data_IF_400569679090
#
_entry.id   IF_400569679090
#
_cell.length_a   1.000
_cell.length_b   1.000
_cell.length_c   1.000
_cell.angle_alpha   90.00
_cell.angle_beta   90.00
_cell.angle_gamma   90.00
#
_symmetry.space_group_name_H-M   'P 1'
#
loop_
_entity.id
_entity.type
_entity.pdbx_description
1 polymer ?
#
# COMPACT_ATOMS: atom_id res chain seq x y z
N UNK A 1 29.77 -8.48 6.20
CA UNK A 1 28.82 -9.42 7.07
C UNK A 1 27.67 -9.46 6.68
N UNK A 2 27.38 -10.79 5.81
CA UNK A 2 25.67 -11.18 5.28
C UNK A 2 25.18 -11.43 6.57
N UNK A 3 24.51 -10.23 6.55
CA UNK A 3 23.01 -10.55 7.34
C UNK A 3 21.66 -10.13 6.57
N UNK A 4 21.72 -10.19 5.77
CA UNK A 4 20.54 -10.41 4.70
C UNK A 4 20.51 -12.24 4.51
N UNK A 5 19.49 -13.36 4.79
CA UNK A 5 19.35 -14.37 4.68
C UNK A 5 19.07 -13.98 3.04
N UNK A 6 20.09 -14.83 2.17
CA UNK A 6 19.86 -14.71 1.19
C UNK A 6 18.21 -15.04 0.08
N UNK A 7 17.37 -15.65 1.03
CA UNK A 7 15.92 -15.78 0.37
C UNK A 7 14.60 -15.47 1.61
N UNK A 8 14.40 -14.58 2.16
CA UNK A 8 12.99 -14.21 2.66
C UNK A 8 12.12 -13.64 1.37
N UNK A 9 11.62 -14.42 0.84
CA UNK A 9 10.57 -13.98 -0.26
C UNK A 9 9.91 -13.38 0.51
N UNK A 10 9.97 -12.25 0.24
CA UNK A 10 9.16 -11.09 1.04
C UNK A 10 7.82 -10.86 0.15
N UNK A 11 7.05 -11.36 0.76
CA UNK A 11 5.20 -11.58 -1.01
C UNK A 11 4.53 -10.41 -0.41
N UNK A 12 3.99 -9.98 -1.19
CA UNK A 12 3.03 -9.20 -1.45
C UNK A 12 2.24 -8.64 -2.84
N UNK A 13 1.41 -8.44 -3.58
CA UNK A 13 0.91 -7.94 -4.57
C UNK A 13 -0.07 -6.87 -3.93
N UNK A 14 0.57 -5.40 -3.74
CA UNK A 14 -0.33 -4.37 -3.66
C UNK A 14 0.04 -2.99 -4.69
N UNK A 15 -1.13 -2.50 -5.29
CA UNK A 15 -1.66 -1.64 -5.92
C UNK A 15 -1.89 -0.16 -5.51
N UNK A 16 -1.38 0.63 -5.99
CA UNK A 16 -2.51 2.22 -5.57
C UNK A 16 -2.61 3.05 -7.12
N UNK A 17 -3.79 3.18 -6.89
CA UNK A 17 -4.26 4.11 -8.19
C UNK A 17 -5.02 5.66 -7.51
N UNK A 18 -4.84 6.48 -8.03
CA UNK A 18 -5.32 7.75 -8.30
C UNK A 18 -6.61 7.84 -9.33
N UNK A 19 -8.19 8.23 -8.45
CA UNK A 19 -8.96 8.36 -9.63
C UNK A 19 -9.66 9.78 -9.20
N UNK A 20 -10.17 10.49 -10.17
CA UNK A 20 -10.42 11.85 -10.66
C UNK A 20 -10.88 12.54 -8.82
N UNK A 21 -11.27 11.24 -8.16
CA UNK A 21 -12.21 11.89 -7.20
C UNK A 21 -11.76 10.83 -5.73
N UNK A 22 -10.70 10.62 -5.52
CA UNK A 22 -10.38 9.60 -4.75
C UNK A 22 -8.76 8.79 -4.75
N UNK A 23 -7.79 8.28 -4.17
CA UNK A 23 -7.55 7.51 -4.06
C UNK A 23 -8.15 5.99 -3.88
N UNK A 24 -7.27 4.24 -4.49
CA UNK A 24 -7.46 3.18 -3.94
C UNK A 24 -6.46 2.72 -3.80
N UNK A 25 -6.35 2.11 -2.82
CA UNK A 25 -5.07 1.29 -2.23
C UNK A 25 -5.56 -0.05 -2.28
N UNK A 26 -4.97 -1.18 -2.29
CA UNK A 26 -5.51 -3.00 -2.71
C UNK A 26 -4.41 -4.07 -2.58
N UNK A 27 -4.65 -4.51 -1.89
CA UNK A 27 -3.20 -5.68 -1.32
C UNK A 27 -3.99 -6.77 -1.20
N UNK A 28 -3.38 -8.07 -1.87
CA UNK A 28 -3.54 -9.60 -0.98
C UNK A 28 -3.46 -9.84 0.66
N UNK A 29 -3.75 -11.05 0.57
CA UNK A 29 -3.95 -11.15 2.24
C UNK A 29 -2.79 -12.53 2.47
N UNK A 30 -2.18 -12.66 1.61
CA UNK A 30 -1.57 -14.06 2.28
C UNK A 30 -0.02 -13.64 2.77
N UNK A 31 0.09 -14.61 3.82
CA UNK A 31 1.70 -14.35 4.90
C UNK A 31 2.20 -15.55 5.03
N UNK A 32 3.06 -15.14 4.00
CA UNK A 32 4.03 -16.55 4.10
C UNK A 32 5.89 -16.37 5.05
N UNK A 33 6.46 -17.36 5.46
CA UNK A 33 7.62 -17.18 5.30
C UNK A 33 7.93 -18.40 4.75
N UNK A 34 9.05 -18.02 3.63
CA UNK A 34 9.35 -18.45 2.44
C UNK A 34 8.54 -18.52 1.69
N UNK A 35 8.24 -19.85 1.23
CA UNK A 35 7.48 -20.82 0.55
C UNK A 35 6.40 -21.65 1.57
N UNK A 36 6.53 -21.41 2.94
CA UNK A 36 5.23 -21.78 3.07
C UNK A 36 4.25 -21.11 4.00
N UNK A 37 3.03 -21.33 3.63
CA UNK A 37 1.65 -20.43 4.24
C UNK A 37 1.45 -20.35 5.52
N UNK A 38 1.59 -18.97 6.30
CA UNK A 38 1.58 -19.18 7.39
C UNK A 38 0.30 -18.26 8.15
N UNK A 39 -0.14 -17.13 7.25
CA UNK A 39 -1.78 -16.92 7.27
C UNK A 39 -2.35 -16.47 6.04
N UNK A 40 -3.60 -16.52 5.80
CA UNK A 40 -4.47 -16.19 4.80
C UNK A 40 -5.59 -14.75 5.51
N UNK A 41 -4.99 -13.94 6.60
CA UNK A 41 -5.60 -13.01 6.85
C UNK A 41 -4.91 -11.47 7.34
N UNK A 42 -4.05 -12.02 6.64
CA UNK A 42 -2.43 -10.38 6.87
C UNK A 42 -3.14 -9.49 6.69
N UNK A 43 -3.20 -8.33 6.97
CA UNK A 43 -3.68 -7.02 6.81
C UNK A 43 -2.58 -6.21 6.03
N UNK A 44 -2.11 -5.94 4.99
CA UNK A 44 -1.36 -4.88 4.49
C UNK A 44 -1.78 -3.79 3.96
N UNK A 45 -3.22 -2.82 4.07
CA UNK A 45 -3.30 -1.79 3.78
C UNK A 45 -4.16 -1.63 4.97
N UNK A 46 -3.72 -0.40 5.19
CA UNK A 46 -4.04 0.36 6.48
C UNK A 46 -4.44 1.91 6.46
N UNK A 47 -5.91 2.01 7.17
CA UNK A 47 -6.33 3.45 7.22
C UNK A 47 -5.35 4.64 7.94
N UNK A 48 -4.67 5.36 7.85
CA UNK A 48 -4.54 6.25 9.08
C UNK A 48 -5.54 7.11 9.63
N UNK A 49 -6.06 8.20 8.62
CA UNK A 49 -7.19 9.19 8.83
C UNK A 49 -8.15 8.73 7.90
N UNK A 50 -9.24 9.53 8.48
CA UNK A 50 -10.64 9.55 7.03
C UNK A 50 -9.83 10.02 5.17
N UNK A 51 -8.44 10.77 5.71
CA UNK A 51 -8.40 10.92 4.23
C UNK A 51 -6.89 10.61 3.78
N UNK A 52 -6.36 9.83 4.55
CA UNK A 52 -4.71 9.13 4.52
C UNK A 52 -4.85 7.88 4.82
N UNK A 53 -4.41 6.92 4.00
CA UNK A 53 -3.92 5.34 3.72
C UNK A 53 -2.73 5.16 3.62
N UNK A 54 -2.31 4.15 3.92
CA UNK A 54 -0.75 3.19 3.57
C UNK A 54 -1.27 1.52 3.05
N UNK A 55 -0.37 1.31 2.52
CA UNK A 55 -0.52 0.00 1.91
C UNK A 55 0.77 -0.68 1.44
N UNK A 56 0.95 -1.79 2.20
CA UNK A 56 2.64 -2.41 2.26
C UNK A 56 2.32 -3.53 1.22
N UNK A 57 4.00 -3.82 1.28
CA UNK A 57 4.30 -5.22 0.90
C UNK A 57 5.62 -5.61 1.34
N UNK A 58 5.96 -6.53 1.86
CA UNK A 58 6.93 -6.59 2.61
C UNK A 58 6.44 -7.61 3.83
N UNK A 59 7.63 -7.45 5.04
CA UNK A 59 7.46 -8.05 6.57
C UNK A 59 6.28 -7.32 7.02
N UNK A 60 5.73 -8.19 7.55
CA UNK A 60 4.57 -8.27 8.52
C UNK A 60 4.37 -7.00 9.37
N UNK A 61 5.62 -7.16 10.57
CA UNK A 61 5.78 -7.00 11.54
C UNK A 61 6.49 -5.37 11.20
N UNK A 62 7.00 -5.25 10.39
CA UNK A 62 7.62 -3.41 9.66
C UNK A 62 6.19 -3.01 9.20
N UNK A 63 5.42 -3.51 8.35
CA UNK A 63 4.12 -2.58 8.08
C UNK A 63 3.66 -2.58 9.22
N UNK A 64 3.26 -3.13 10.37
CA UNK A 64 2.62 -2.62 11.09
C UNK A 64 3.27 -1.70 11.97
N UNK A 65 5.03 -2.02 12.36
CA UNK A 65 5.60 -0.73 13.00
C UNK A 65 5.29 0.30 11.97
N UNK A 66 5.64 0.40 10.88
CA UNK A 66 5.07 1.97 9.90
C UNK A 66 3.87 2.12 10.08
N UNK A 67 2.94 1.58 10.16
CA UNK A 67 1.55 2.09 10.52
C UNK A 67 1.00 2.60 11.62
N UNK A 68 1.76 2.22 12.42
CA UNK A 68 1.25 2.91 13.91
C UNK A 68 1.98 4.21 14.13
N UNK A 69 3.49 4.32 13.62
CA UNK A 69 4.69 5.23 13.97
C UNK A 69 3.81 6.60 12.95
N UNK A 70 3.34 5.98 11.62
CA UNK A 70 3.00 7.44 10.80
C UNK A 70 1.55 7.52 11.40
N UNK A 71 0.92 7.00 12.10
CA UNK A 71 -1.07 7.49 12.47
C UNK A 71 -0.55 8.01 13.92
N UNK A 72 0.76 8.04 14.52
CA UNK A 72 0.82 8.85 15.90
C UNK A 72 1.45 9.98 15.29
N UNK A 73 2.15 10.15 14.63
CA UNK A 73 3.11 11.28 14.14
C UNK A 73 1.56 12.23 13.42
N UNK A 74 1.08 10.96 12.46
CA UNK A 74 0.14 12.03 11.92
C UNK A 74 -1.04 13.15 13.11
N UNK A 75 -1.41 12.18 14.05
CA UNK A 75 -2.34 12.70 14.79
C UNK A 75 -1.83 13.77 15.80
N UNK A 76 -0.41 13.81 16.01
CA UNK A 76 0.67 14.59 17.23
C UNK A 76 0.03 15.93 16.11
N UNK A 77 0.80 15.90 14.68
CA UNK A 77 0.40 17.18 14.10
C UNK A 77 -0.88 17.80 13.74
N UNK A 78 -1.73 17.04 13.41
CA UNK A 78 -3.16 17.31 13.43
C UNK A 78 -3.55 18.17 14.74
N UNK A 79 -3.13 17.76 16.40
CA UNK A 79 -3.50 18.15 17.36
C UNK A 79 -2.94 19.48 17.32
N UNK A 80 -1.31 19.42 17.18
CA UNK A 80 -0.74 21.05 17.55
C UNK A 80 -0.89 21.65 16.60
N UNK A 81 -1.58 21.63 15.50
CA UNK A 81 -1.91 22.70 13.98
C UNK A 81 -3.17 22.62 13.63
N UNK A 82 -4.01 21.85 14.47
CA UNK A 82 -5.36 22.23 14.03
C UNK A 82 -6.05 22.31 13.14
N UNK A 83 -5.58 21.09 12.33
CA UNK A 83 -5.63 20.91 10.93
C UNK A 83 -5.35 19.86 10.02
N UNK A 84 -5.77 18.95 9.24
CA UNK A 84 -5.41 17.77 8.74
C UNK A 84 -3.78 17.95 8.00
N UNK A 85 -3.25 16.88 8.48
CA UNK A 85 -2.04 16.61 7.53
C UNK A 85 -2.21 16.70 6.32
N UNK A 86 -0.89 17.73 5.18
CA UNK A 86 -1.24 17.29 3.89
C UNK A 86 -0.90 15.89 3.15
N UNK A 87 -1.31 14.81 2.32
CA UNK A 87 -0.62 13.73 2.39
C UNK A 87 0.67 13.61 1.53
N UNK A 88 1.41 14.91 1.08
CA UNK A 88 2.50 15.15 0.63
C UNK A 88 3.18 15.44 2.00
N UNK A 89 2.52 15.76 3.32
CA UNK A 89 3.54 16.24 4.47
C UNK A 89 3.54 15.03 4.42
N UNK A 90 2.63 13.79 4.89
CA UNK A 90 2.62 12.77 5.54
C UNK A 90 3.92 11.49 4.95
N UNK A 91 3.83 11.59 3.39
CA UNK A 91 4.88 11.11 2.71
C UNK A 91 5.88 11.62 2.68
N UNK A 92 6.54 12.79 2.85
CA UNK A 92 7.75 13.07 3.54
C UNK A 92 8.20 12.95 5.05
N UNK A 93 7.36 12.91 6.09
CA UNK A 93 7.67 12.50 7.67
C UNK A 93 7.81 10.81 7.07
N UNK A 94 6.85 9.98 6.66
CA UNK A 94 7.71 8.78 6.56
C UNK A 94 9.00 8.52 5.49
N UNK A 95 9.28 9.27 4.91
CA UNK A 95 10.70 8.93 4.15
C UNK A 95 11.65 9.40 5.06
N UNK A 96 11.41 10.58 5.87
CA UNK A 96 12.38 10.72 7.13
C UNK A 96 12.78 9.88 7.86
N UNK A 97 11.50 9.32 8.60
CA UNK A 97 11.37 8.09 9.39
C UNK A 97 12.21 6.71 8.95
N UNK A 98 11.95 6.61 7.66
CA UNK A 98 12.59 5.47 6.36
C UNK A 98 14.07 5.40 6.41
N UNK A 99 14.54 6.63 6.19
CA UNK A 99 15.78 7.28 6.05
C UNK A 99 16.54 7.12 7.35
N UNK A 100 16.38 7.81 8.40
CA UNK A 100 16.55 7.92 9.38
C UNK A 100 16.99 6.12 10.08
N UNK A 101 16.51 4.90 9.82
CA UNK A 101 17.15 3.33 10.11
C UNK A 101 17.41 2.89 8.74
N UNK A 102 18.13 3.70 7.75
CA UNK A 102 18.46 2.92 6.82
C UNK A 102 19.60 1.87 6.88
N UNK A 103 20.70 2.17 8.12
CA UNK A 103 21.40 1.01 8.01
C UNK A 103 20.79 0.13 9.01
N UNK A 104 19.50 -0.22 9.63
CA UNK A 104 18.57 -0.95 10.25
C UNK A 104 17.02 -0.77 9.31
N UNK A 105 16.90 -1.12 8.09
CA UNK A 105 15.76 -0.27 6.92
C UNK A 105 14.56 -0.82 8.05
N UNK A 106 13.27 -0.92 7.53
CA UNK A 106 12.39 -1.72 7.82
C UNK A 106 12.03 -2.36 5.94
N UNK A 107 12.13 -3.57 6.28
CA UNK A 107 12.00 -4.43 5.13
C UNK A 107 10.11 -4.43 4.54
N UNK A 108 9.94 -3.27 3.97
CA UNK A 108 8.45 -3.10 3.58
C UNK A 108 9.27 -1.92 2.57
N UNK A 109 8.50 -2.16 1.34
CA UNK A 109 8.13 -0.86 0.58
C UNK A 109 6.21 -0.55 0.59
N UNK A 110 6.31 0.79 0.62
CA UNK A 110 5.09 1.53 1.22
C UNK A 110 4.66 1.97 0.05
N UNK A 111 3.05 2.24 -0.25
CA UNK A 111 2.50 3.16 -0.33
C UNK A 111 1.73 4.50 -0.01
N UNK A 112 1.75 5.05 -0.08
CA UNK A 112 1.14 6.59 0.43
C UNK A 112 0.06 7.08 0.06
N UNK A 113 -1.25 7.01 0.00
CA UNK A 113 -2.17 7.64 -0.98
C UNK A 113 -3.23 8.52 -0.02
N UNK A 114 -3.68 9.00 0.01
CA UNK A 114 -4.87 10.06 0.39
C UNK A 114 -5.53 11.11 -0.63
N UNK A 115 -6.28 12.11 0.26
CA UNK A 115 -6.97 13.04 -0.80
C UNK A 115 -6.83 14.27 0.55
N UNK A 116 -6.20 15.32 -0.32
CA UNK A 116 -5.99 16.51 0.90
C UNK A 116 -6.63 17.88 -0.12
N UNK A 117 -6.54 19.22 0.43
CA UNK A 117 -6.78 20.27 -0.54
C UNK A 117 -6.64 20.53 -1.78
N UNK A 118 -5.24 19.63 -2.31
CA UNK A 118 -4.75 19.56 -3.33
C UNK A 118 -5.37 18.92 -4.69
N UNK A 119 -6.40 17.91 -3.92
CA UNK A 119 -6.44 16.66 -4.86
C UNK A 119 -5.95 15.27 -4.56
N UNK A 120 -6.38 14.01 -4.68
CA UNK A 120 -5.81 13.05 -5.12
C UNK A 120 -4.36 12.59 -4.78
N UNK A 121 -3.91 11.95 -4.06
CA UNK A 121 -1.99 12.05 -3.76
C UNK A 121 -1.78 10.83 -3.86
N UNK A 122 -0.41 9.65 -4.38
CA UNK A 122 -0.38 8.76 -4.51
C UNK A 122 1.26 9.19 -4.37
N UNK A 123 2.09 8.73 -3.67
CA UNK A 123 3.35 8.31 -3.10
C UNK A 123 3.76 7.13 -2.89
N UNK A 124 5.05 6.90 -3.40
CA UNK A 124 5.88 5.32 -3.69
C UNK A 124 6.74 5.53 -3.10
N UNK A 125 7.17 4.93 -2.08
CA UNK A 125 8.04 5.00 -1.09
C UNK A 125 8.90 3.84 -0.67
N UNK A 126 10.22 3.39 -1.02
CA UNK A 126 11.04 2.71 -0.72
C UNK A 126 11.41 2.42 0.62
N UNK A 127 12.78 1.13 0.74
CA UNK A 127 13.05 0.74 2.48
C UNK A 127 13.70 1.41 3.31
N UNK A 128 14.54 2.33 2.12
CA UNK A 128 15.65 3.52 2.36
C UNK A 128 14.85 5.13 2.58
N UNK A 129 13.34 5.26 2.10
CA UNK A 129 13.11 6.28 2.14
C UNK A 129 12.98 7.28 0.77
N UNK A 130 13.21 7.24 0.04
CA UNK A 130 12.73 7.33 -1.07
C UNK A 130 11.60 7.62 -1.36
N UNK A 131 10.76 8.86 -2.36
CA UNK A 131 9.60 9.38 -2.14
C UNK A 131 9.16 9.91 -3.66
N UNK A 132 8.33 9.01 -4.40
CA UNK A 132 8.18 9.57 -5.39
C UNK A 132 6.62 9.26 -5.80
N UNK A 133 6.22 10.73 -6.22
CA UNK A 133 5.02 10.84 -6.80
C UNK A 133 4.32 10.12 -8.09
N UNK A 134 3.60 9.48 -8.32
CA UNK A 134 3.05 9.09 -9.52
C UNK A 134 1.53 9.04 -9.15
N UNK A 135 0.62 8.47 -10.43
CA UNK A 135 -0.89 8.19 -10.94
C UNK A 135 -1.09 7.39 -10.46
N UNK A 136 -0.02 5.97 -10.63
CA UNK A 136 -0.27 4.77 -10.47
C UNK A 136 0.80 3.87 -9.77
N UNK A 137 1.01 3.02 -9.04
CA UNK A 137 1.79 2.02 -8.73
C UNK A 137 1.61 0.64 -8.31
N UNK A 138 2.91 -0.49 -8.57
CA UNK A 138 2.45 -1.66 -8.05
C UNK A 138 3.46 -1.62 -7.04
N UNK A 139 3.68 -2.62 -6.13
CA UNK A 139 4.92 -3.02 -5.15
C UNK A 139 4.91 -4.53 -4.62
N UNK A 140 6.00 -4.80 -4.18
CA UNK A 140 5.95 -6.69 -3.59
C UNK A 140 6.37 -7.42 -5.01
N UNK A 141 6.56 -8.80 -4.51
CA UNK A 141 7.17 -9.79 -5.72
C UNK A 141 5.77 -9.74 -6.76
N UNK A 142 4.62 -9.23 -6.36
CA UNK A 142 3.85 -9.21 -7.72
C UNK A 142 3.49 -8.66 -8.64
N UNK A 143 4.04 -7.77 -8.26
CA UNK A 143 3.88 -5.93 -9.30
C UNK A 143 4.34 -5.91 -10.50
N UNK A 144 5.04 -7.00 -10.91
CA UNK A 144 5.37 -6.78 -12.08
C UNK A 144 4.14 -7.30 -13.24
N UNK A 145 3.13 -8.24 -12.45
CA UNK A 145 2.01 -8.69 -13.26
C UNK A 145 0.95 -7.84 -13.08
N UNK A 146 0.98 -7.26 -11.90
CA UNK A 146 -0.04 -6.49 -11.57
C UNK A 146 -0.02 -4.93 -12.27
N UNK A 147 1.36 -4.59 -12.41
CA UNK A 147 1.65 -3.00 -12.99
C UNK A 147 1.03 -3.07 -14.68
N UNK A 148 1.88 -4.46 -15.15
CA UNK A 148 1.31 -4.55 -16.87
C UNK A 148 -0.49 -4.61 -17.13
N UNK A 149 -0.90 -4.72 -15.89
CA UNK A 149 -2.47 -4.60 -16.06
C UNK A 149 -2.90 -2.94 -15.65
N UNK A 150 -2.20 -2.53 -14.74
CA UNK A 150 -2.46 -0.99 -14.85
C UNK A 150 -2.30 -0.32 -15.45
N UNK A 151 -1.13 -0.23 -16.19
CA UNK A 151 -1.07 -0.26 -17.26
C UNK A 151 -1.42 0.40 -18.52
N UNK A 152 -2.29 -1.32 -18.97
CA UNK A 152 -2.90 -1.12 -20.12
C UNK A 152 -3.91 -0.35 -19.98
N UNK A 153 -4.74 -0.67 -18.83
CA UNK A 153 -6.71 -0.08 -18.89
C UNK A 153 -6.48 1.39 -18.44
N UNK A 154 -5.22 1.84 -17.11
CA UNK A 154 -5.33 2.92 -16.55
C UNK A 154 -5.92 4.16 -17.14
N UNK A 155 -6.82 4.72 -16.95
CA UNK A 155 -6.27 6.52 -17.56
C UNK A 155 -6.89 7.51 -17.01
N UNK A 156 -6.06 8.99 -16.93
CA UNK A 156 -6.51 9.69 -16.31
C UNK A 156 -7.80 10.18 -16.28
N UNK A 157 -8.08 10.76 -15.40
CA UNK A 157 -9.38 11.04 -15.14
C UNK A 157 -10.69 9.87 -14.83
N UNK A 158 -10.14 8.62 -14.72
CA UNK A 158 -11.16 7.42 -13.91
C UNK A 158 -11.94 7.75 -12.73
N UNK A 159 -13.28 7.52 -12.86
CA UNK A 159 -13.94 7.58 -11.17
C UNK A 159 -13.14 6.74 -10.36
N UNK A 160 -13.17 6.47 -9.22
CA UNK A 160 -13.17 6.18 -8.09
C UNK A 160 -13.45 4.34 -8.16
N UNK A 161 -14.28 3.85 -8.75
CA UNK A 161 -15.12 3.21 -8.54
C UNK A 161 -14.84 2.07 -9.70
N UNK A 162 -14.15 2.64 -10.79
CA UNK A 162 -13.32 2.05 -11.97
C UNK A 162 -11.85 1.47 -11.49
N UNK A 163 -11.21 2.67 -10.77
CA UNK A 163 -9.80 2.12 -10.43
C UNK A 163 -10.01 1.66 -9.12
N UNK A 164 -11.11 0.86 -8.49
CA UNK A 164 -11.67 0.10 -7.72
C UNK A 164 -11.40 -1.49 -8.79
N UNK A 165 -12.57 -1.36 -9.69
CA UNK A 165 -12.57 -2.96 -10.64
C UNK A 165 -10.98 -3.38 -10.97
N UNK A 166 -9.96 -1.88 -11.43
CA UNK A 166 -9.18 -2.46 -12.07
C UNK A 166 -7.83 -2.43 -10.85
N UNK A 167 -7.88 -2.33 -9.54
CA UNK A 167 -6.84 -2.63 -8.52
C UNK A 167 -7.60 -4.02 -8.17
N UNK A 168 -8.80 -4.53 -8.22
CA UNK A 168 -8.90 -5.61 -7.91
C UNK A 168 -8.36 -6.83 -9.40
N UNK A 169 -8.74 -6.32 -10.32
CA UNK A 169 -8.41 -7.30 -11.76
C UNK A 169 -6.82 -7.28 -11.78
N UNK A 170 -5.99 -6.25 -10.94
CA UNK A 170 -4.19 -6.28 -10.93
C UNK A 170 -3.72 -7.26 -9.99
N UNK A 171 -4.60 -7.67 -8.99
CA UNK A 171 -4.47 -7.99 -7.11
C UNK A 171 -4.46 -9.18 -7.77
N UNK A 172 -5.60 -9.98 -9.02
CA UNK A 172 -6.07 -11.01 -8.93
C UNK A 172 -5.05 -11.61 -9.88
N UNK A 173 -5.09 -10.87 -11.20
CA UNK A 173 -3.78 -11.63 -12.10
C UNK A 173 -2.27 -11.72 -12.06
N UNK A 174 -2.35 -11.12 -10.74
CA UNK A 174 -1.21 -11.33 -9.85
C UNK A 174 -0.72 -12.21 -8.99
N UNK A 175 -1.79 -12.34 -8.32
CA UNK A 175 -2.36 -13.46 -7.79
C UNK A 175 -2.14 -15.11 -8.25
N UNK A 176 -2.41 -14.90 -9.73
CA UNK A 176 -2.39 -16.11 -10.16
C UNK A 176 -1.11 -16.60 -10.88
N UNK A 177 -0.16 -15.96 -10.71
CA UNK A 177 0.98 -15.41 -11.08
C UNK A 177 2.30 -16.16 -9.74
N UNK A 178 1.69 -15.08 -8.45
CA UNK A 178 2.93 -15.12 -7.84
C UNK A 178 2.37 -15.80 -6.76
N UNK A 179 2.97 -16.97 -6.39
CA UNK A 179 3.27 -18.38 -5.38
C UNK A 179 2.79 -17.63 -3.74
N UNK A 180 3.11 -16.74 -3.68
CA UNK A 180 3.35 -16.09 -2.23
C UNK A 180 2.40 -14.85 -2.09
N UNK A 181 1.48 -14.54 -3.24
CA UNK A 181 0.20 -13.79 -3.06
C UNK A 181 -1.35 -14.63 -2.93
N UNK A 182 -1.98 -14.28 -2.45
CA UNK A 182 -3.13 -15.09 -2.40
C UNK A 182 -4.27 -14.49 -0.80
N UNK A 183 -5.61 -15.58 -1.19
CA UNK A 183 -6.45 -15.28 -0.03
C UNK A 183 -7.65 -14.45 0.50
N UNK A 184 -7.33 -13.66 -0.67
CA UNK A 184 -8.36 -12.10 -0.59
C UNK A 184 -7.75 -11.55 -1.14
N UNK A 185 -8.68 -9.76 -0.73
CA UNK A 185 -7.58 -8.50 -1.05
C UNK A 185 -8.43 -7.55 -0.52
N UNK A 186 -7.99 -6.98 -0.15
CA UNK A 186 -8.10 -5.78 1.21
C UNK A 186 -7.95 -4.72 -0.05
N UNK A 187 -9.17 -3.49 0.19
CA UNK A 187 -9.07 -2.16 -0.32
C UNK A 187 -9.22 -1.16 0.27
N UNK A 188 -8.72 0.06 0.33
CA UNK A 188 -8.92 1.04 0.88
C UNK A 188 -9.07 2.05 -0.08
N UNK A 189 -10.69 2.68 -0.06
CA UNK A 189 -11.01 3.79 -1.00
C UNK A 189 -10.98 5.21 -0.19
N UNK A 190 -10.19 5.88 -0.73
CA UNK A 190 -9.99 7.66 0.06
C UNK A 190 -10.77 8.70 -0.52
N UNK A 191 -11.55 9.10 -0.65
CA UNK A 191 -12.29 10.16 -1.04
C UNK A 191 -12.50 11.57 -0.12
N UNK A 192 -13.00 12.50 -0.89
CA UNK A 192 -13.15 13.79 0.09
C UNK A 192 -14.25 13.44 0.94
N UNK A 193 -14.97 12.12 1.02
CA UNK A 193 -15.85 11.98 1.83
C UNK A 193 -15.78 11.06 3.14
N UNK A 194 -14.45 10.76 2.99
CA UNK A 194 -13.76 10.17 3.91
C UNK A 194 -13.17 8.61 3.06
N UNK A 195 -12.77 7.75 4.19
CA UNK A 195 -11.96 6.01 3.71
C UNK A 195 -12.76 5.23 3.99
N UNK A 196 -13.09 4.26 3.30
CA UNK A 196 -13.53 3.06 3.17
C UNK A 196 -13.14 2.12 2.94
N UNK A 197 -12.96 0.88 4.26
CA UNK A 197 -12.20 -0.62 3.86
C UNK A 197 -12.91 -1.30 3.83
N UNK A 198 -12.96 -2.40 2.39
CA UNK A 198 -13.27 -3.77 1.99
C UNK A 198 -12.45 -4.75 1.95
N UNK A 199 -12.75 -5.67 2.14
CA UNK A 199 -12.20 -6.95 1.75
C UNK A 199 -13.00 -7.88 0.76
N UNK A 200 -12.38 -8.79 -0.25
CA UNK A 200 -12.96 -9.33 -1.09
C UNK A 200 -12.44 -10.71 -0.68
N UNK A 201 -13.27 -11.57 -0.04
CA UNK A 201 -12.88 -13.25 0.09
C UNK A 201 -12.50 -13.70 -1.62
N UNK A 202 -11.39 -14.11 -1.94
CA UNK A 202 -11.19 -15.36 -3.00
C UNK A 202 -11.17 -16.77 -2.46
N UNK A 203 -12.19 -17.57 -3.43
CA UNK A 203 -12.35 -19.18 -2.90
C UNK A 203 -11.50 -19.81 -3.44
N UNK A 204 -10.33 -20.13 -2.36
CA UNK A 204 -9.75 -21.35 -3.21
C UNK A 204 -10.20 -22.75 -3.32
N UNK A 205 -10.57 -22.48 -4.62
CA UNK A 205 -11.25 -24.07 -5.43
C UNK A 205 -9.95 -24.70 -5.01
N UNK A 206 -10.21 -26.14 -4.10
CA UNK A 206 -8.78 -26.86 -4.37
C UNK A 206 -9.74 -28.13 -5.33
#
# INVERSE_FOLDING_TARGET
VDFMPEELPLGATTVGLVAKDGVVLASEKRVTYGYALLSRAGKKVFKITDRLGIACAGLIADMQAISRVLAAEVKLYEIENERTMPVRSAAKLLSVILFNRRIMPYFAETLVGGVDDEGPHLFVLDPLGSVVEDKYAAIGSGARVAIGIVESEYRDGMAVGECEELAIKAVKMAIGRDAISGDGIDILTITARGAVERTIPLQVSF
#
